data_IF_184107759566
#
_entry.id   IF_184107759566
#
_cell.length_a   1.000
_cell.length_b   1.000
_cell.length_c   1.000
_cell.angle_alpha   90.00
_cell.angle_beta   90.00
_cell.angle_gamma   90.00
#
_symmetry.space_group_name_H-M   'P 1'
#
loop_
_entity.id
_entity.type
_entity.pdbx_description
1 polymer ?
#
# COMPACT_ATOMS: atom_id res chain seq x y z
N UNK A 1 -27.07 48.39 -32.80
CA UNK A 1 -27.78 46.99 -31.94
C UNK A 1 -25.89 46.08 -32.21
N UNK A 2 -25.37 45.38 -32.81
CA UNK A 2 -24.25 44.42 -32.90
C UNK A 2 -23.14 45.50 -31.74
N UNK A 3 -22.59 46.59 -31.52
CA UNK A 3 -22.03 46.60 -30.45
C UNK A 3 -22.22 46.00 -28.98
N UNK A 4 -23.21 45.98 -28.72
CA UNK A 4 -23.93 45.90 -27.39
C UNK A 4 -23.93 44.00 -27.23
N UNK A 5 -24.34 43.75 -28.36
CA UNK A 5 -24.20 42.20 -28.31
C UNK A 5 -23.05 41.49 -28.19
N UNK A 6 -22.10 42.14 -28.48
CA UNK A 6 -20.60 42.00 -28.24
C UNK A 6 -20.04 42.23 -26.73
N UNK A 7 -20.24 43.50 -26.03
CA UNK A 7 -20.34 43.24 -25.09
C UNK A 7 -20.63 42.34 -23.79
N UNK A 8 -21.96 42.18 -24.37
CA UNK A 8 -22.72 40.67 -23.41
C UNK A 8 -21.80 39.76 -23.08
N UNK A 9 -21.48 39.24 -24.12
CA UNK A 9 -21.16 37.76 -24.71
C UNK A 9 -19.09 37.73 -24.21
N UNK A 10 -18.89 38.72 -24.00
CA UNK A 10 -17.60 39.19 -23.52
C UNK A 10 -17.67 39.50 -21.66
N UNK A 11 -18.89 39.62 -21.05
CA UNK A 11 -19.27 39.65 -19.53
C UNK A 11 -19.96 38.26 -19.56
N UNK A 12 -20.16 37.45 -20.01
CA UNK A 12 -20.52 35.84 -19.75
C UNK A 12 -19.27 35.08 -20.32
N UNK A 13 -18.27 35.67 -21.13
CA UNK A 13 -17.44 34.87 -20.56
C UNK A 13 -16.68 34.80 -19.32
N UNK A 14 -16.39 35.78 -19.61
CA UNK A 14 -15.43 36.29 -18.04
C UNK A 14 -16.15 35.61 -16.60
N UNK A 15 -17.37 36.03 -16.33
CA UNK A 15 -18.17 35.42 -15.67
C UNK A 15 -18.33 33.64 -15.62
N UNK A 16 -18.47 33.14 -16.50
CA UNK A 16 -18.07 31.59 -16.38
C UNK A 16 -16.48 31.04 -16.39
N UNK A 17 -15.87 31.84 -16.82
CA UNK A 17 -14.24 31.44 -16.44
C UNK A 17 -13.79 31.97 -15.42
N UNK A 18 -14.58 33.02 -14.57
CA UNK A 18 -14.19 33.57 -12.99
C UNK A 18 -14.95 32.06 -12.22
N UNK A 19 -15.92 31.43 -12.66
CA UNK A 19 -17.14 30.32 -11.94
C UNK A 19 -15.90 29.12 -11.93
N UNK A 20 -15.36 28.88 -13.27
CA UNK A 20 -14.39 27.80 -13.48
C UNK A 20 -12.73 27.90 -12.90
N UNK A 21 -12.49 28.88 -12.48
CA UNK A 21 -11.41 29.50 -11.38
C UNK A 21 -11.70 29.42 -10.08
N UNK A 22 -13.24 29.44 -9.59
CA UNK A 22 -13.49 29.72 -8.38
C UNK A 22 -12.79 28.09 -7.83
N UNK A 23 -12.14 27.89 -6.33
CA UNK A 23 -11.44 26.60 -5.91
C UNK A 23 -12.59 26.61 -5.41
N UNK A 24 -13.23 25.14 -5.51
CA UNK A 24 -14.19 24.79 -4.75
C UNK A 24 -14.41 24.73 -3.19
N UNK A 25 -15.49 24.85 -2.57
CA UNK A 25 -15.66 25.13 -1.38
C UNK A 25 -14.93 23.96 -0.24
N UNK A 26 -14.17 24.72 0.53
CA UNK A 26 -12.93 24.12 1.66
C UNK A 26 -12.80 22.76 1.78
N UNK A 27 -13.93 21.89 1.46
CA UNK A 27 -13.93 20.56 1.76
C UNK A 27 -13.04 19.67 0.46
N UNK A 28 -12.92 20.06 -0.77
CA UNK A 28 -12.36 19.72 -2.19
C UNK A 28 -10.90 19.72 -2.34
N UNK A 29 -10.22 21.12 -1.09
CA UNK A 29 -8.80 21.19 -0.97
C UNK A 29 -8.00 20.09 -0.17
N UNK A 30 -8.70 19.57 0.48
CA UNK A 30 -7.97 17.96 0.54
C UNK A 30 -8.21 16.68 -0.40
N UNK A 31 -9.15 16.69 -1.31
CA UNK A 31 -9.61 15.71 -2.37
C UNK A 31 -8.06 16.28 -3.15
N UNK A 32 -7.85 17.48 -3.20
CA UNK A 32 -6.99 17.85 -4.55
C UNK A 32 -5.48 17.42 -4.18
N UNK A 33 -5.19 17.97 -2.91
CA UNK A 33 -3.78 17.50 -2.46
C UNK A 33 -3.48 15.87 -1.95
N UNK A 34 -4.27 15.11 -1.67
CA UNK A 34 -4.29 14.02 -2.49
C UNK A 34 -3.47 13.61 -3.80
N UNK A 35 -2.63 13.06 -3.74
CA UNK A 35 -1.85 12.49 -4.83
C UNK A 35 -3.02 11.71 -5.85
N UNK A 36 -3.03 12.29 -7.03
CA UNK A 36 -4.57 11.11 -7.70
C UNK A 36 -4.32 9.93 -7.39
N UNK A 37 -5.07 9.11 -6.81
CA UNK A 37 -4.78 7.79 -6.62
C UNK A 37 -4.98 6.86 -7.29
N UNK A 38 -3.28 6.54 -7.93
CA UNK A 38 -3.37 5.57 -8.92
C UNK A 38 -3.79 4.11 -8.83
N UNK A 39 -4.50 3.83 -9.50
CA UNK A 39 -4.62 1.99 -9.50
C UNK A 39 -2.95 1.39 -8.68
N UNK A 40 -2.93 0.76 -7.91
CA UNK A 40 -2.04 0.44 -7.62
C UNK A 40 -2.15 -1.06 -7.74
N UNK A 41 -0.92 -1.41 -9.03
CA UNK A 41 -0.93 -2.26 -9.32
C UNK A 41 0.14 -3.89 -9.35
N UNK A 42 0.81 -3.55 -7.50
CA UNK A 42 1.46 -4.71 -7.25
C UNK A 42 1.43 -5.02 -5.73
N UNK A 43 2.09 -5.77 -4.99
CA UNK A 43 1.64 -6.32 -4.01
C UNK A 43 2.00 -4.86 -2.57
N UNK A 44 3.04 -4.52 -2.89
CA UNK A 44 3.31 -3.52 -2.22
C UNK A 44 2.87 -2.09 -2.38
N UNK A 45 2.41 -1.32 -1.41
CA UNK A 45 1.87 -0.29 -1.75
C UNK A 45 3.02 1.30 -1.25
N UNK A 46 2.56 2.08 -2.13
CA UNK A 46 3.46 3.41 -2.01
C UNK A 46 3.70 4.07 -0.67
N UNK A 47 3.39 3.75 0.34
CA UNK A 47 3.58 3.81 1.66
C UNK A 47 5.23 3.71 2.23
N UNK A 48 5.08 2.03 1.73
CA UNK A 48 6.20 0.83 2.05
C UNK A 48 7.27 1.22 1.34
N UNK A 49 7.38 1.30 0.28
CA UNK A 49 8.11 0.83 -0.43
C UNK A 49 9.17 2.22 -1.03
N UNK A 50 10.31 2.38 -1.21
CA UNK A 50 11.35 3.51 -1.21
C UNK A 50 12.23 3.11 -1.86
N UNK A 51 12.81 4.00 -2.83
CA UNK A 51 14.00 4.22 -3.51
C UNK A 51 14.86 4.13 -2.93
N UNK A 52 15.96 3.23 -2.99
CA UNK A 52 17.28 3.17 -2.52
C UNK A 52 18.59 4.52 -3.21
N UNK A 53 18.42 4.72 -4.16
CA UNK A 53 19.50 5.65 -5.02
C UNK A 53 18.45 7.35 -3.94
N UNK A 54 17.50 7.49 -4.06
CA UNK A 54 17.22 8.60 -3.74
C UNK A 54 16.05 8.98 -2.45
N UNK A 55 15.76 8.07 -1.84
CA UNK A 55 14.65 8.05 -0.73
C UNK A 55 13.32 8.07 -0.70
N UNK A 56 13.54 8.69 -2.01
CA UNK A 56 11.42 8.73 -2.62
C UNK A 56 10.94 7.58 -2.46
N UNK A 57 9.20 7.81 -2.81
CA UNK A 57 8.43 6.58 -2.83
C UNK A 57 8.65 5.95 -4.30
N UNK A 58 8.25 4.64 -4.33
CA UNK A 58 8.25 4.12 -5.50
C UNK A 58 6.41 3.77 -5.80
N UNK A 59 6.10 3.46 -6.76
CA UNK A 59 4.31 3.10 -6.83
C UNK A 59 4.56 2.08 -7.85
N UNK A 60 3.63 1.27 -7.86
CA UNK A 60 3.46 0.57 -9.30
C UNK A 60 3.00 1.11 -10.48
N UNK A 61 3.35 1.30 -11.59
CA UNK A 61 2.54 2.07 -12.61
C UNK A 61 2.52 0.57 -14.18
N UNK A 62 1.41 0.39 -14.34
CA UNK A 62 1.28 -0.20 -15.30
C UNK A 62 2.09 0.49 -16.75
N UNK A 63 2.32 0.17 -17.80
CA UNK A 63 3.33 0.44 -18.99
C UNK A 63 2.54 -0.62 -20.04
N UNK A 64 2.24 -0.16 -21.21
CA UNK A 64 1.97 -1.29 -21.94
C UNK A 64 2.99 -1.81 -23.08
N UNK A 65 3.68 -2.65 -23.13
CA UNK A 65 4.85 -3.21 -24.20
C UNK A 65 5.01 -4.24 -24.93
N UNK A 66 5.46 -3.69 -25.97
CA UNK A 66 5.34 -4.47 -27.01
C UNK A 66 4.80 -3.68 -28.32
N UNK A 67 4.93 -4.30 -29.56
CA UNK A 67 5.07 -4.12 -30.97
C UNK A 67 2.72 -3.89 -31.26
N UNK A 68 2.97 -2.70 -32.01
CA UNK A 68 1.34 -3.00 -32.75
C UNK A 68 1.26 -4.35 -33.02
N UNK A 69 -0.50 -4.93 -32.13
CA UNK A 69 -0.56 -6.12 -32.30
C UNK A 69 -0.25 -6.75 -31.42
N UNK A 70 1.07 -6.75 -30.69
CA UNK A 70 1.27 -7.73 -29.41
C UNK A 70 1.57 -7.04 -28.05
N UNK A 71 0.50 -5.85 -27.70
CA UNK A 71 0.80 -5.13 -26.48
C UNK A 71 0.26 -5.97 -25.46
N UNK A 72 1.75 -6.07 -24.70
CA UNK A 72 1.07 -6.76 -23.29
C UNK A 72 1.58 -5.93 -22.18
N UNK A 73 0.35 -5.46 -21.11
CA UNK A 73 0.72 -4.70 -19.84
C UNK A 73 1.41 -5.18 -19.19
N UNK A 74 2.75 -4.50 -18.34
CA UNK A 74 3.43 -5.05 -17.56
C UNK A 74 2.95 -3.65 -16.21
N UNK A 75 3.02 -4.33 -15.55
CA UNK A 75 2.98 -3.39 -14.13
C UNK A 75 4.98 -3.26 -13.32
N UNK A 76 5.32 -2.41 -13.27
CA UNK A 76 6.51 -2.27 -12.72
C UNK A 76 6.72 -1.17 -11.94
N UNK A 77 7.54 -1.08 -10.59
CA UNK A 77 7.43 0.22 -9.41
C UNK A 77 8.52 1.30 -10.27
N UNK A 78 8.34 1.88 -9.82
CA UNK A 78 8.61 3.22 -10.59
C UNK A 78 9.02 4.25 -9.32
N UNK A 79 10.69 4.60 -9.28
CA UNK A 79 10.49 6.29 -8.77
C UNK A 79 9.74 7.35 -8.46
N UNK A 80 9.33 7.87 -7.92
CA UNK A 80 8.91 9.15 -8.48
C UNK A 80 9.24 10.21 -9.05
N UNK A 81 10.51 10.41 -8.16
CA UNK A 81 11.60 11.81 -8.71
C UNK A 81 12.00 10.98 -10.64
N UNK A 82 11.63 9.54 -10.73
CA UNK A 82 12.98 8.90 -12.06
C UNK A 82 11.33 9.63 -12.64
N UNK A 83 9.85 9.46 -13.02
CA UNK A 83 8.70 9.56 -13.14
C UNK A 83 8.70 11.02 -13.85
N UNK A 84 8.66 11.92 -12.51
CA UNK A 84 8.23 13.29 -12.55
C UNK A 84 9.13 13.90 -13.66
N UNK A 85 10.81 13.87 -13.23
CA UNK A 85 12.18 14.49 -13.38
C UNK A 85 12.94 13.57 -14.09
N UNK A 86 12.33 12.49 -14.65
CA UNK A 86 13.72 11.68 -15.68
C UNK A 86 14.83 11.19 -14.79
N UNK A 87 15.44 10.37 -15.74
CA UNK A 87 16.98 9.24 -15.04
C UNK A 87 17.66 10.26 -14.58
N UNK A 88 18.57 11.62 -14.99
CA UNK A 88 18.97 12.48 -14.93
C UNK A 88 18.95 13.34 -13.03
N UNK A 89 18.02 12.81 -12.47
CA UNK A 89 17.18 13.08 -11.16
C UNK A 89 17.05 11.19 -10.46
N UNK A 90 16.94 10.28 -11.16
CA UNK A 90 17.17 10.02 -9.95
C UNK A 90 17.40 8.40 -11.16
N UNK A 91 18.69 7.95 -11.28
CA UNK A 91 19.23 6.55 -11.96
C UNK A 91 18.56 5.75 -11.66
N UNK A 92 17.46 5.61 -10.53
CA UNK A 92 16.74 4.16 -10.34
C UNK A 92 15.68 3.28 -11.45
N UNK A 93 15.69 2.83 -12.01
CA UNK A 93 14.98 2.40 -13.26
C UNK A 93 13.83 1.75 -12.74
N UNK A 94 12.90 1.42 -13.64
CA UNK A 94 11.59 0.95 -13.53
C UNK A 94 12.03 -0.81 -13.15
N UNK A 95 11.46 -1.15 -11.91
CA UNK A 95 11.57 -2.79 -12.06
C UNK A 95 10.34 -3.31 -11.84
N UNK A 96 10.00 -4.72 -12.51
CA UNK A 96 9.01 -5.71 -12.33
C UNK A 96 8.11 -5.54 -10.99
N UNK A 97 6.67 -5.39 -11.21
CA UNK A 97 6.16 -5.83 -9.83
C UNK A 97 6.37 -7.26 -9.47
N UNK A 98 6.43 -8.23 -10.35
CA UNK A 98 7.13 -9.83 -9.78
C UNK A 98 8.25 -9.89 -9.17
N UNK A 99 9.06 -9.42 -9.55
CA UNK A 99 10.38 -9.32 -9.24
C UNK A 99 10.80 -8.65 -7.67
N UNK A 100 9.98 -8.09 -7.74
CA UNK A 100 10.06 -6.77 -6.68
C UNK A 100 8.97 -7.72 -5.38
N UNK A 101 8.04 -8.54 -5.48
CA UNK A 101 6.58 -8.88 -4.81
C UNK A 101 7.22 -10.38 -4.54
N UNK A 102 7.64 -11.01 -5.31
CA UNK A 102 8.46 -12.08 -5.19
C UNK A 102 9.47 -12.11 -4.25
N UNK A 103 10.26 -11.24 -4.80
CA UNK A 103 11.50 -10.91 -2.94
C UNK A 103 11.27 -10.47 -1.67
N UNK A 104 10.21 -9.68 -1.95
CA UNK A 104 9.77 -9.39 -0.25
C UNK A 104 8.71 -10.96 0.30
N UNK A 105 8.05 -11.63 -0.91
CA UNK A 105 7.31 -12.72 -0.23
C UNK A 105 8.89 -13.53 0.24
N UNK A 106 9.29 -13.80 -0.41
CA UNK A 106 10.28 -14.86 0.01
C UNK A 106 10.99 -14.43 1.52
N UNK A 107 11.63 -13.36 1.43
CA UNK A 107 11.91 -12.35 2.45
C UNK A 107 11.26 -12.29 3.91
N UNK A 108 9.53 -12.01 3.83
CA UNK A 108 8.43 -12.75 4.57
C UNK A 108 8.35 -13.65 5.30
N UNK A 109 8.93 -14.48 4.22
CA UNK A 109 8.31 -16.16 4.38
C UNK A 109 9.09 -16.87 5.30
N UNK A 110 10.65 -16.77 4.83
CA UNK A 110 11.94 -16.99 5.68
C UNK A 110 11.97 -16.55 6.70
N UNK A 111 11.76 -15.19 7.10
CA UNK A 111 11.52 -14.44 8.58
C UNK A 111 10.15 -15.06 9.33
N UNK A 112 9.34 -15.49 8.82
CA UNK A 112 8.19 -16.56 9.76
C UNK A 112 8.74 -17.58 9.95
N UNK A 113 9.26 -18.61 9.09
CA UNK A 113 10.19 -19.66 9.51
C UNK A 113 11.01 -19.51 10.80
N UNK A 114 11.87 -18.63 10.65
CA UNK A 114 12.87 -18.05 11.90
C UNK A 114 11.87 -17.97 13.19
N UNK A 115 11.10 -17.42 12.99
CA UNK A 115 9.96 -16.82 14.06
C UNK A 115 9.18 -18.35 14.92
N UNK A 116 8.79 -18.81 13.63
CA UNK A 116 8.33 -19.97 14.24
C UNK A 116 9.14 -21.31 14.95
N UNK A 117 10.34 -21.29 14.32
CA UNK A 117 11.71 -22.42 14.91
C UNK A 117 11.37 -21.49 16.41
N UNK A 118 11.65 -20.46 16.66
CA UNK A 118 12.47 -19.71 17.76
C UNK A 118 11.04 -19.60 19.11
N UNK A 119 9.97 -20.03 18.89
CA UNK A 119 9.05 -19.96 20.28
C UNK A 119 8.39 -21.09 20.58
N UNK A 120 9.01 -21.34 21.63
CA UNK A 120 8.31 -21.08 22.96
C UNK A 120 7.71 -19.87 23.45
N UNK A 121 6.45 -19.49 23.38
CA UNK A 121 5.44 -18.08 24.05
C UNK A 121 6.38 -17.98 24.88
N UNK A 122 6.54 -16.37 23.90
CA UNK A 122 7.29 -15.07 24.47
C UNK A 122 6.03 -14.60 25.32
N UNK A 123 6.64 -14.45 27.16
CA UNK A 123 5.41 -14.11 27.56
C UNK A 123 4.98 -12.61 27.69
N UNK A 124 3.97 -12.46 26.96
CA UNK A 124 3.40 -11.16 26.59
C UNK A 124 3.71 -9.66 27.04
N UNK A 125 4.48 -8.90 26.78
CA UNK A 125 5.01 -7.68 27.68
C UNK A 125 3.97 -7.20 27.99
N UNK A 126 3.97 -6.46 29.20
CA UNK A 126 2.71 -6.02 30.35
C UNK A 126 2.98 -4.57 29.53
N UNK A 127 1.58 -4.45 28.73
CA UNK A 127 1.31 -2.92 28.22
C UNK A 127 -0.41 -2.57 29.17
N UNK A 128 0.09 -1.87 29.84
CA UNK A 128 -0.83 -1.53 30.81
C UNK A 128 -2.27 -1.42 30.21
N UNK A 129 -3.21 -2.38 31.16
CA UNK A 129 -4.86 -2.84 30.64
C UNK A 129 -5.58 -1.63 30.66
N UNK A 130 -5.41 -0.65 30.98
CA UNK A 130 -6.27 0.77 31.24
C UNK A 130 -5.88 1.28 29.62
N UNK A 131 -4.66 1.04 28.86
CA UNK A 131 -4.30 1.59 27.44
C UNK A 131 -4.81 1.02 26.34
N UNK A 132 -4.93 -0.22 26.37
CA UNK A 132 -5.73 -1.63 25.53
C UNK A 132 -6.99 -1.16 25.08
N UNK A 133 -7.99 -1.38 26.04
CA UNK A 133 -9.49 -0.77 25.36
C UNK A 133 -9.76 0.63 25.27
N UNK A 134 -8.85 1.56 25.38
CA UNK A 134 -9.58 2.88 24.64
C UNK A 134 -8.87 2.67 23.07
N UNK A 135 -7.59 2.37 23.26
CA UNK A 135 -7.05 2.39 21.83
C UNK A 135 -8.26 1.21 20.51
N UNK A 136 -8.40 0.03 20.85
CA UNK A 136 -9.19 -1.04 20.68
C UNK A 136 -10.47 -0.29 19.96
N UNK A 137 -11.15 0.54 21.14
CA UNK A 137 -12.67 1.13 21.20
C UNK A 137 -12.06 2.23 19.86
N UNK A 138 -10.79 3.35 19.67
CA UNK A 138 -10.32 4.37 19.08
C UNK A 138 -10.19 3.28 17.45
N UNK A 139 -9.97 2.60 17.10
CA UNK A 139 -9.71 1.70 16.44
C UNK A 139 -10.72 1.49 15.39
N UNK A 140 -12.20 0.58 16.56
CA UNK A 140 -13.41 0.36 16.25
C UNK A 140 -13.58 1.76 15.97
N UNK A 141 -13.78 2.25 16.38
CA UNK A 141 -14.69 3.76 16.21
C UNK A 141 -14.02 4.32 14.61
N UNK A 142 -12.72 4.44 14.02
CA UNK A 142 -12.02 4.70 12.86
C UNK A 142 -12.67 3.88 12.11
N UNK A 143 -12.71 2.59 12.10
CA UNK A 143 -13.32 1.87 11.59
C UNK A 143 -14.63 1.75 10.76
N UNK A 144 -15.32 2.12 12.18
CA UNK A 144 -16.62 2.10 11.61
C UNK A 144 -17.43 3.40 10.62
N UNK A 145 -16.63 4.46 10.91
CA UNK A 145 -16.70 5.87 10.47
C UNK A 145 -16.14 5.59 8.81
N UNK A 146 -15.13 4.81 9.00
CA UNK A 146 -14.47 4.06 7.13
C UNK A 146 -15.11 3.32 6.65
N UNK A 147 -15.91 2.84 7.55
CA UNK A 147 -17.21 1.76 6.95
C UNK A 147 -18.40 2.68 6.19
N UNK A 148 -19.02 3.38 7.01
CA UNK A 148 -20.47 4.15 6.90
C UNK A 148 -20.10 4.93 5.71
N UNK A 149 -18.57 5.44 5.65
CA UNK A 149 -18.28 6.67 4.75
C UNK A 149 -18.34 5.58 3.27
N UNK A 150 -17.52 4.33 3.39
CA UNK A 150 -17.37 3.99 1.84
C UNK A 150 -19.17 3.12 1.84
N UNK A 151 -19.86 2.98 2.68
CA UNK A 151 -21.41 2.41 2.33
C UNK A 151 -22.03 3.40 1.40
N UNK A 152 -21.74 4.65 2.26
CA UNK A 152 -22.25 6.39 1.82
C UNK A 152 -22.05 6.43 -0.03
N UNK A 153 -20.80 6.03 0.04
CA UNK A 153 -20.31 5.90 -1.35
C UNK A 153 -20.68 5.12 -2.16
N UNK A 154 -21.24 3.68 -1.97
CA UNK A 154 -21.09 2.87 -2.59
C UNK A 154 -19.94 2.74 -3.80
N UNK A 155 -20.67 2.13 -4.77
CA UNK A 155 -20.24 2.18 -6.23
C UNK A 155 -18.61 3.23 -6.51
N UNK A 156 -19.10 5.10 -5.74
CA UNK A 156 -18.14 5.96 -5.93
C UNK A 156 -17.26 5.96 -4.75
N UNK A 157 -17.00 5.04 -4.35
CA UNK A 157 -16.02 4.78 -2.81
C UNK A 157 -14.61 5.25 -3.38
N UNK A 158 -13.61 6.13 -3.46
CA UNK A 158 -12.27 5.60 -3.48
C UNK A 158 -11.41 4.64 -3.49
N UNK A 159 -11.09 4.19 -4.22
CA UNK A 159 -10.36 2.82 -3.73
C UNK A 159 -9.35 2.87 -2.45
N UNK A 160 -8.93 4.26 -2.20
CA UNK A 160 -7.90 4.44 -1.33
C UNK A 160 -8.83 4.61 0.28
N UNK A 161 -10.13 4.82 -0.01
CA UNK A 161 -10.98 4.60 1.61
C UNK A 161 -11.12 2.95 1.47
N UNK A 162 -11.12 1.88 0.57
CA UNK A 162 -11.57 0.74 0.92
C UNK A 162 -10.43 0.44 1.25
N UNK A 163 -9.42 0.33 0.81
CA UNK A 163 -7.61 0.12 1.13
C UNK A 163 -7.22 0.68 2.83
N UNK A 164 -7.76 1.77 3.46
CA UNK A 164 -8.27 2.14 4.74
C UNK A 164 -9.00 1.44 5.36
N UNK A 165 -10.08 1.51 5.08
CA UNK A 165 -11.05 0.37 5.87
C UNK A 165 -10.64 -1.04 5.97
N UNK A 166 -9.69 -1.74 4.84
CA UNK A 166 -9.09 -2.93 5.17
C UNK A 166 -7.91 -2.67 6.26
N UNK A 167 -7.01 -1.37 6.14
CA UNK A 167 -6.12 -1.38 7.12
C UNK A 167 -6.90 -1.51 8.47
N UNK A 168 -7.50 -0.54 8.40
CA UNK A 168 -8.49 -0.58 9.82
C UNK A 168 -8.83 -1.50 10.33
N UNK A 169 -9.58 -2.48 9.71
CA UNK A 169 -10.18 -3.87 9.95
C UNK A 169 -9.16 -4.58 10.93
N UNK A 170 -8.33 -5.11 9.60
CA UNK A 170 -7.18 -5.96 10.31
C UNK A 170 -6.31 -5.35 11.09
N UNK A 171 -6.37 -4.02 11.34
CA UNK A 171 -5.30 -3.82 13.00
C UNK A 171 -6.11 -3.80 13.87
N UNK A 172 -7.59 -3.26 13.73
CA UNK A 172 -8.69 -4.04 14.82
C UNK A 172 -8.54 -5.28 15.04
N UNK A 173 -9.24 -6.08 14.60
CA UNK A 173 -8.39 -7.76 14.39
C UNK A 173 -7.29 -7.91 15.08
N UNK A 174 -6.10 -7.11 14.79
CA UNK A 174 -4.58 -7.91 15.33
C UNK A 174 -4.54 -6.92 17.07
N UNK A 175 -5.14 -5.91 17.24
CA UNK A 175 -6.08 -5.36 18.41
C UNK A 175 -6.51 -6.24 19.17
N UNK A 176 -7.25 -6.63 18.81
CA UNK A 176 -8.46 -7.69 19.49
C UNK A 176 -7.94 -9.03 19.60
N UNK A 177 -6.53 -9.83 18.25
CA UNK A 177 -5.73 -10.67 18.97
C UNK A 177 -5.42 -10.91 20.03
N UNK A 178 -4.62 -9.68 20.34
CA UNK A 178 -3.67 -9.68 21.42
C UNK A 178 -4.01 -9.17 22.38
N UNK A 179 -4.83 -8.67 22.73
CA UNK A 179 -6.31 -8.40 23.77
C UNK A 179 -6.72 -9.77 24.54
N UNK A 180 -6.99 -10.90 23.44
CA UNK A 180 -7.69 -11.79 23.60
C UNK A 180 -6.65 -12.73 23.83
N UNK A 181 -5.58 -12.89 23.67
CA UNK A 181 -4.44 -13.87 23.71
C UNK A 181 -3.59 -13.58 25.80
N UNK A 182 -3.90 -12.20 25.87
CA UNK A 182 -3.61 -12.14 27.38
C UNK A 182 -4.76 -12.72 28.41
N UNK A 183 -6.45 -12.83 27.39
CA UNK A 183 -7.36 -13.60 28.58
C UNK A 183 -7.59 -14.73 28.23
N UNK A 184 -5.98 -15.46 27.61
CA UNK A 184 -6.07 -17.01 27.90
C UNK A 184 -6.79 -17.80 26.69
N UNK A 185 -7.93 -17.02 25.87
CA UNK A 185 -9.22 -17.25 25.12
C UNK A 185 -8.10 -18.32 23.43
N UNK A 186 -8.62 -19.23 23.40
CA UNK A 186 -7.99 -19.76 22.07
C UNK A 186 -9.22 -19.04 20.76
N UNK A 187 -8.63 -18.26 20.01
CA UNK A 187 -8.70 -17.47 18.71
C UNK A 187 -9.17 -18.42 17.70
N UNK A 188 -10.20 -18.97 17.15
CA UNK A 188 -10.13 -19.37 15.97
C UNK A 188 -10.11 -18.16 14.91
N UNK A 189 -8.80 -18.08 14.57
CA UNK A 189 -8.36 -16.69 13.24
C UNK A 189 -8.94 -17.21 12.20
N UNK A 190 -9.52 -16.37 11.68
CA UNK A 190 -9.88 -17.13 10.38
C UNK A 190 -10.21 -16.04 8.98
N UNK A 191 -9.27 -16.33 8.13
CA UNK A 191 -9.47 -15.43 6.64
C UNK A 191 -7.80 -15.64 5.90
N UNK A 192 -7.63 -15.23 5.07
CA UNK A 192 -6.34 -14.91 3.89
C UNK A 192 -5.38 -14.89 5.20
N UNK A 193 -5.21 -13.16 5.57
CA UNK A 193 -4.04 -13.02 6.69
C UNK A 193 -3.56 -14.34 7.89
N UNK A 194 -4.56 -15.20 7.97
CA UNK A 194 -4.30 -16.58 8.93
C UNK A 194 -3.83 -17.79 7.95
N UNK A 195 -4.14 -17.59 6.76
CA UNK A 195 -4.22 -18.93 5.52
C UNK A 195 -2.88 -18.43 5.48
N UNK A 196 -2.69 -17.27 4.95
CA UNK A 196 -1.14 -17.28 5.17
C UNK A 196 -0.19 -17.33 5.66
N UNK A 197 -0.30 -17.20 6.87
CA UNK A 197 0.37 -17.67 8.43
C UNK A 197 0.88 -19.08 8.14
N UNK A 198 -0.02 -19.90 7.93
CA UNK A 198 -0.56 -21.24 7.78
C UNK A 198 0.56 -22.26 7.00
N UNK A 199 0.10 -21.88 5.81
CA UNK A 199 0.25 -21.98 4.44
C UNK A 199 1.17 -20.47 3.05
N UNK A 200 1.82 -20.12 3.75
CA UNK A 200 2.14 -18.96 2.82
C UNK A 200 2.21 -19.04 1.46
N UNK A 201 3.12 -20.06 0.86
CA UNK A 201 3.34 -20.21 -0.31
C UNK A 201 1.65 -20.81 -1.22
N UNK A 202 0.96 -21.33 -0.99
CA UNK A 202 -0.16 -21.65 -1.10
C UNK A 202 -1.00 -20.16 -1.47
N UNK A 203 -1.27 -20.03 -0.15
CA UNK A 203 -2.06 -18.99 -0.11
C UNK A 203 -1.28 -17.47 -1.42
N UNK A 204 0.12 -17.72 -1.08
CA UNK A 204 0.14 -16.10 -1.92
C UNK A 204 0.47 -16.58 -3.37
N UNK A 205 -0.04 -17.61 -3.88
CA UNK A 205 -0.34 -18.06 -4.62
C UNK A 205 -1.51 -17.65 -5.51
N UNK A 206 -2.79 -18.24 -4.86
CA UNK A 206 -4.33 -18.55 -5.13
C UNK A 206 -4.50 -17.22 -4.82
N UNK A 207 -3.46 -15.98 -4.52
CA UNK A 207 -4.10 -14.34 -4.34
C UNK A 207 -3.45 -13.64 -5.53
N UNK A 208 -4.64 -12.36 -5.77
CA UNK A 208 -4.19 -11.41 -6.98
C UNK A 208 -3.14 -10.62 -5.93
N UNK A 209 -3.03 -9.27 -7.42
CA UNK A 209 -2.08 -8.33 -6.36
C UNK A 209 -2.76 -7.37 -5.09
N UNK A 210 -3.78 -7.47 -5.27
CA UNK A 210 -5.22 -7.01 -3.89
C UNK A 210 -4.94 -7.37 -2.93
N UNK A 211 -5.04 -8.82 -2.72
CA UNK A 211 -4.92 -9.96 -1.64
C UNK A 211 -3.88 -10.52 -1.53
N UNK A 212 -2.46 -10.08 -2.33
CA UNK A 212 -1.61 -10.36 -1.86
C UNK A 212 -0.79 -8.87 -0.85
N UNK A 213 -1.32 -7.89 -1.33
CA UNK A 213 -1.24 -6.45 -0.61
C UNK A 213 -1.90 -6.54 0.21
N UNK A 214 -3.06 -6.82 0.91
CA UNK A 214 -4.28 -7.28 2.76
C UNK A 214 -3.25 -8.15 3.17
N UNK A 215 -2.07 -9.60 2.96
CA UNK A 215 -1.56 -9.75 3.62
C UNK A 215 -0.13 -9.60 3.76
N UNK A 216 0.39 -9.05 3.48
CA UNK A 216 2.04 -8.06 3.28
C UNK A 216 1.65 -6.57 3.58
N UNK A 217 0.78 -5.68 3.97
CA UNK A 217 0.66 -4.87 4.45
C UNK A 217 0.84 -4.82 5.58
N UNK A 218 0.31 -5.72 6.62
CA UNK A 218 0.46 -5.51 8.19
C UNK A 218 1.48 -5.74 8.53
N UNK A 219 2.30 -6.76 7.98
CA UNK A 219 3.80 -7.49 8.06
C UNK A 219 4.75 -6.51 7.83
N UNK A 220 4.32 -5.58 6.50
CA UNK A 220 5.58 -4.91 6.28
C UNK A 220 5.92 -3.17 6.85
N UNK A 221 6.99 -2.97 7.45
CA UNK A 221 7.25 -1.52 7.96
C UNK A 221 7.56 -0.82 6.66
N UNK A 222 8.77 -1.29 5.82
CA UNK A 222 8.92 -0.40 4.87
C UNK A 222 10.10 -1.63 4.04
N UNK A 223 10.20 -1.17 2.82
CA UNK A 223 10.92 -2.06 1.85
C UNK A 223 11.83 -0.53 1.23
N UNK A 224 13.19 -1.11 0.87
CA UNK A 224 14.15 -0.38 -0.30
C UNK A 224 14.58 -1.04 -1.45
N UNK A 225 14.52 -0.50 -2.40
CA UNK A 225 14.64 -1.18 -3.62
C UNK A 225 15.97 -0.15 -4.25
N UNK A 226 16.93 -1.16 -4.85
CA UNK A 226 17.96 0.30 -4.85
C UNK A 226 18.25 -0.79 -6.55
N UNK A 227 18.88 0.20 -7.97
CA UNK A 227 18.86 -0.98 -9.12
C UNK A 227 18.15 -1.89 -9.35
N UNK A 228 17.79 -2.98 -9.33
CA UNK A 228 16.92 -4.27 -9.83
C UNK A 228 16.18 -4.72 -8.39
N UNK A 229 16.66 -4.65 -7.64
CA UNK A 229 16.95 -5.43 -6.39
C UNK A 229 16.53 -4.96 -5.37
N UNK A 230 15.93 -5.64 -4.92
CA UNK A 230 15.34 -5.62 -3.17
C UNK A 230 16.80 -5.16 -2.17
N UNK A 231 16.84 -4.44 -1.48
CA UNK A 231 18.20 -4.45 -0.47
C UNK A 231 18.07 -4.45 1.01
N UNK A 232 16.56 -3.97 1.23
CA UNK A 232 16.21 -4.20 2.91
C UNK A 232 14.37 -4.05 2.94
N UNK A 233 14.32 -5.66 4.02
CA UNK A 233 12.46 -5.25 4.24
C UNK A 233 12.64 -5.37 5.49
N UNK A 234 12.29 -4.72 6.01
CA UNK A 234 11.55 -4.19 7.49
C UNK A 234 10.06 -4.92 7.80
N UNK A 235 10.18 -6.18 8.67
CA UNK A 235 8.93 -6.78 8.81
C UNK A 235 8.50 -6.37 10.40
N UNK A 236 7.44 -6.33 10.55
CA UNK A 236 6.89 -6.27 11.83
C UNK A 236 6.27 -7.47 12.12
N UNK A 237 6.25 -7.40 13.65
CA UNK A 237 6.15 -9.32 14.25
C UNK A 237 4.99 -9.03 14.76
N UNK A 238 4.06 -9.47 15.26
CA UNK A 238 2.83 -9.50 16.51
C UNK A 238 3.08 -9.09 17.58
N UNK A 239 4.13 -8.69 18.06
CA UNK A 239 4.35 -7.95 19.90
C UNK A 239 4.52 -6.67 18.77
N UNK A 240 4.35 -6.20 17.81
CA UNK A 240 4.80 -4.52 17.48
C UNK A 240 6.16 -4.16 17.03
N UNK A 241 7.22 -5.25 17.38
CA UNK A 241 8.65 -5.03 17.09
C UNK A 241 8.80 -5.43 15.48
N UNK A 242 9.40 -4.56 14.98
CA UNK A 242 10.46 -4.39 13.57
C UNK A 242 11.43 -4.84 13.65
N UNK A 243 11.59 -5.98 12.54
CA UNK A 243 13.30 -6.50 12.41
C UNK A 243 13.57 -6.03 10.46
N UNK A 244 14.82 -5.37 10.49
CA UNK A 244 15.35 -5.37 8.97
C UNK A 244 15.90 -6.19 8.99
N UNK A 245 15.63 -7.05 7.31
CA UNK A 245 16.16 -8.21 7.08
C UNK A 245 17.11 -7.60 5.73
N UNK A 246 17.83 -8.16 5.40
CA UNK A 246 18.87 -7.61 4.28
C UNK A 246 18.71 -8.65 2.97
N UNK A 247 18.60 -8.15 2.06
CA UNK A 247 17.71 -8.84 1.10
C UNK A 247 19.02 -9.00 -0.06
N UNK A 248 19.46 -10.00 0.25
CA UNK A 248 20.34 -10.49 -1.10
C UNK A 248 19.92 -11.44 -2.20
N UNK A 249 19.21 -10.39 -3.23
CA UNK A 249 18.83 -10.69 -4.20
C UNK A 249 20.15 -10.79 -5.50
N UNK A 250 20.60 -12.23 -5.52
CA UNK A 250 21.57 -12.75 -6.32
C UNK A 250 20.62 -12.50 -7.89
N UNK A 251 20.91 -11.64 -8.38
CA UNK A 251 20.47 -11.74 -10.11
C UNK A 251 20.84 -13.29 -10.25
N UNK A 252 19.72 -13.64 -10.97
CA UNK A 252 20.55 -14.62 -12.37
C UNK A 252 21.57 -13.81 -13.42
N UNK A 253 22.74 -14.79 -13.51
CA UNK A 253 23.15 -13.89 -14.47
C UNK A 253 22.61 -13.72 -16.08
N UNK A 254 22.76 -12.59 -16.65
CA UNK A 254 22.16 -12.19 -17.75
C UNK A 254 22.94 -13.05 -18.73
N UNK A 255 22.08 -13.98 -19.40
CA UNK A 255 22.71 -14.35 -20.43
C UNK A 255 22.44 -13.51 -21.36
N UNK A 256 23.84 -13.05 -22.26
CA UNK A 256 23.71 -12.59 -23.25
C UNK A 256 24.17 -13.39 -24.49
N UNK A 257 22.97 -13.01 -24.98
CA UNK A 257 22.87 -13.72 -26.40
C UNK A 257 22.08 -13.05 -27.22
#
# INVERSE_FOLDING_TARGET
AGAQQGAERRRERRRAQRLSQRLPASGDLIASLQPATRPVHGAIGPAILRCGTCGASMYASLATVGAVGKRSQRASYICRYHKDRGAAFCAQPPVPVEVIDDAVFAAVQGQMRTWSLASPNPPAAETPAGATQDAVATAAAQRDRLQATVTQLGSRAPAVLIERLATATADLERMQMQAQRREGSPLVATGPGWDFRQRPQATWEALDAAGRRSVLTPLLAAVTVRGKSVTSVSIRQDDGRTQTVQVATAQPAEVAS
#
